data_IF_588239688683
#
_entry.id   IF_588239688683
#
_cell.length_a   1.000
_cell.length_b   1.000
_cell.length_c   1.000
_cell.angle_alpha   90.00
_cell.angle_beta   90.00
_cell.angle_gamma   90.00
#
_symmetry.space_group_name_H-M   'P 1'
#
loop_
_entity.id
_entity.type
_entity.pdbx_description
1 polymer ?
#
# COMPACT_ATOMS: atom_id res chain seq x y z
N UNK A 1 -4.51 -9.63 -34.45
CA UNK A 1 -5.47 -9.22 -33.62
C UNK A 1 -5.31 -7.49 -32.92
N UNK A 2 -6.66 -7.56 -32.95
CA UNK A 2 -6.53 -5.69 -32.49
C UNK A 2 -6.09 -5.20 -30.88
N UNK A 3 -4.95 -4.49 -30.78
CA UNK A 3 -4.65 -4.26 -30.07
C UNK A 3 -5.69 -2.86 -29.14
N UNK A 4 -6.84 -3.77 -28.86
CA UNK A 4 -8.19 -2.12 -28.38
C UNK A 4 -7.85 -1.52 -27.53
N UNK A 5 -6.85 -1.82 -26.20
CA UNK A 5 -6.27 -1.07 -25.34
C UNK A 5 -5.15 -0.07 -25.65
N UNK A 6 -4.11 -0.78 -26.51
CA UNK A 6 -2.72 -0.10 -26.87
C UNK A 6 -1.96 -0.51 -26.17
N UNK A 7 -1.95 -1.99 -25.40
CA UNK A 7 -1.14 -2.53 -24.28
C UNK A 7 0.45 -2.37 -24.89
N UNK A 8 0.95 -1.88 -26.05
CA UNK A 8 1.74 -2.28 -26.45
C UNK A 8 2.84 -1.22 -26.07
N UNK A 9 1.92 -0.16 -25.61
CA UNK A 9 2.93 0.86 -25.09
C UNK A 9 3.44 0.98 -23.95
N UNK A 10 3.13 -0.16 -22.64
CA UNK A 10 3.56 -1.15 -21.76
C UNK A 10 4.51 -1.60 -21.86
N UNK A 11 4.52 -2.68 -22.96
CA UNK A 11 5.73 -3.09 -23.53
C UNK A 11 6.85 -2.51 -23.75
N UNK A 12 6.99 -1.76 -25.19
CA UNK A 12 7.42 -0.49 -25.49
C UNK A 12 8.13 -0.11 -24.14
N UNK A 13 7.91 0.58 -23.55
CA UNK A 13 8.49 1.19 -22.25
C UNK A 13 9.27 0.29 -21.41
N UNK A 14 8.65 -0.65 -21.23
CA UNK A 14 9.44 -2.01 -19.79
C UNK A 14 10.68 -2.18 -20.92
N UNK A 15 10.86 -2.55 -21.99
CA UNK A 15 11.61 -3.29 -22.91
C UNK A 15 12.94 -3.02 -22.43
N UNK A 16 13.45 -1.70 -22.01
CA UNK A 16 14.52 -0.24 -21.92
C UNK A 16 14.97 -0.67 -20.32
N UNK A 17 13.55 -0.76 -19.22
CA UNK A 17 13.85 -0.18 -17.52
C UNK A 17 13.45 -1.44 -16.85
N UNK A 18 12.94 -2.59 -17.42
CA UNK A 18 12.34 -3.25 -16.99
C UNK A 18 13.31 -4.34 -15.80
N UNK A 19 14.55 -4.32 -16.48
CA UNK A 19 15.57 -5.07 -15.78
C UNK A 19 16.19 -4.51 -14.27
N UNK A 20 16.56 -2.68 -14.98
CA UNK A 20 16.75 -1.87 -13.92
C UNK A 20 16.06 -1.57 -12.45
N UNK A 21 14.62 -1.87 -13.30
CA UNK A 21 13.20 -1.42 -12.04
C UNK A 21 13.77 -2.91 -11.13
N UNK A 22 13.42 -4.39 -11.41
CA UNK A 22 14.00 -5.71 -10.68
C UNK A 22 14.77 -5.30 -9.67
N UNK A 23 15.91 -4.74 -10.37
CA UNK A 23 17.30 -4.83 -9.96
C UNK A 23 17.27 -3.74 -8.75
N UNK A 24 16.62 -2.74 -8.69
CA UNK A 24 16.61 -1.19 -7.93
C UNK A 24 15.31 -2.02 -7.20
N UNK A 25 14.30 -2.14 -7.21
CA UNK A 25 13.55 -3.14 -6.49
C UNK A 25 14.36 -4.49 -5.38
N UNK A 26 14.94 -4.76 -6.24
CA UNK A 26 15.48 -5.79 -4.80
C UNK A 26 16.60 -5.55 -4.53
N UNK A 27 17.04 -4.33 -4.75
CA UNK A 27 18.06 -3.77 -3.68
C UNK A 27 17.44 -2.54 -2.42
N UNK A 28 15.83 -2.58 -2.55
CA UNK A 28 15.30 -1.97 -1.64
C UNK A 28 15.42 -0.31 -1.76
N UNK A 29 15.55 0.36 -2.83
CA UNK A 29 15.61 1.67 -3.16
C UNK A 29 15.46 1.93 -4.86
N UNK A 30 14.40 2.51 -4.79
CA UNK A 30 14.17 2.63 -6.14
C UNK A 30 15.03 4.40 -6.68
N UNK A 31 15.38 4.43 -8.00
CA UNK A 31 16.47 5.63 -8.01
C UNK A 31 15.96 5.73 -10.22
N UNK A 32 15.46 5.49 -10.53
CA UNK A 32 14.79 5.61 -11.78
C UNK A 32 13.41 5.54 -12.21
N UNK A 33 13.34 6.28 -13.78
CA UNK A 33 11.77 6.91 -13.66
C UNK A 33 10.92 6.12 -14.67
N UNK A 34 10.48 4.83 -14.12
CA UNK A 34 9.76 3.79 -14.10
C UNK A 34 8.46 3.13 -13.91
N UNK A 35 8.45 4.52 -12.56
CA UNK A 35 7.36 3.84 -12.27
C UNK A 35 5.34 3.77 -12.73
N UNK A 36 5.71 4.51 -13.84
CA UNK A 36 4.46 4.72 -14.10
C UNK A 36 3.52 3.44 -15.25
N UNK A 37 4.59 2.92 -15.91
CA UNK A 37 4.61 1.61 -16.64
C UNK A 37 4.89 0.46 -16.03
N UNK A 38 5.43 0.16 -14.63
CA UNK A 38 5.87 -0.77 -14.26
C UNK A 38 4.47 -1.05 -12.85
N UNK A 39 4.52 -0.02 -12.30
CA UNK A 39 2.97 -0.13 -11.13
C UNK A 39 1.84 1.04 -11.89
N UNK A 40 1.14 1.08 -13.08
CA UNK A 40 0.27 1.14 -13.62
C UNK A 40 -0.92 1.64 -12.38
N UNK A 41 -1.68 2.98 -12.62
CA UNK A 41 -2.36 3.49 -12.04
C UNK A 41 -3.50 3.64 -12.68
N UNK A 42 -4.69 4.17 -12.45
CA UNK A 42 -5.67 4.57 -13.05
C UNK A 42 -5.81 5.82 -13.79
N UNK A 43 -6.05 6.19 -15.13
CA UNK A 43 -5.39 7.80 -15.84
C UNK A 43 -5.89 8.89 -14.59
N UNK A 44 -7.18 8.95 -14.74
CA UNK A 44 -7.44 10.24 -13.96
C UNK A 44 -6.69 10.77 -12.29
N UNK A 45 -5.73 9.86 -12.23
CA UNK A 45 -5.22 10.01 -10.84
C UNK A 45 -3.65 10.65 -11.16
N UNK A 46 -3.28 10.57 -12.38
CA UNK A 46 -2.27 11.20 -12.97
C UNK A 46 -2.13 12.51 -13.75
N UNK A 47 -1.38 13.74 -13.00
CA UNK A 47 -0.93 14.49 -13.33
C UNK A 47 -0.17 14.97 -14.56
N UNK A 48 0.52 14.52 -15.12
CA UNK A 48 1.77 14.52 -15.98
C UNK A 48 1.11 14.15 -16.99
N UNK A 49 1.43 14.36 -18.12
CA UNK A 49 1.33 13.51 -19.57
C UNK A 49 2.19 11.91 -19.58
N UNK A 50 2.86 12.22 -18.83
CA UNK A 50 3.69 10.45 -18.56
C UNK A 50 2.52 9.99 -18.02
N UNK A 51 2.18 10.15 -16.84
CA UNK A 51 0.97 9.64 -16.02
C UNK A 51 -0.23 9.38 -16.47
N UNK A 52 -0.87 9.95 -17.53
CA UNK A 52 -1.57 9.65 -18.45
C UNK A 52 -1.42 8.97 -19.36
N UNK A 53 -0.46 9.06 -19.74
CA UNK A 53 -0.18 8.04 -21.13
C UNK A 53 0.02 6.60 -20.84
N UNK A 54 0.54 6.20 -19.13
CA UNK A 54 0.41 5.01 -19.08
C UNK A 54 -0.42 4.60 -17.88
N UNK A 55 -1.37 5.58 -17.88
CA UNK A 55 -2.26 5.40 -16.83
C UNK A 55 -3.36 4.33 -17.71
N UNK A 56 -4.21 3.48 -16.80
CA UNK A 56 -4.89 2.45 -16.92
C UNK A 56 -6.28 3.30 -16.63
N UNK A 57 -7.53 3.32 -17.84
CA UNK A 57 -8.65 4.02 -18.14
C UNK A 57 -10.06 3.50 -17.47
N UNK A 58 -9.76 1.46 -17.28
CA UNK A 58 -11.14 1.13 -17.10
C UNK A 58 -10.41 0.20 -16.53
N UNK A 59 -11.31 -0.64 -15.88
CA UNK A 59 -11.41 -2.28 -15.34
C UNK A 59 -11.30 -3.41 -15.93
N UNK A 60 -11.85 -3.05 -17.05
CA UNK A 60 -11.77 -4.22 -18.88
C UNK A 60 -10.13 -4.02 -19.08
N UNK A 61 -9.49 -2.45 -19.73
CA UNK A 61 -8.14 -2.50 -19.22
C UNK A 61 -7.22 -2.94 -18.73
N UNK A 62 -7.58 -2.87 -17.26
CA UNK A 62 -6.55 -3.17 -16.43
C UNK A 62 -6.73 -4.85 -16.65
N UNK A 63 -8.35 -5.81 -16.61
CA UNK A 63 -8.10 -6.84 -16.69
C UNK A 63 -7.40 -7.76 -18.10
N UNK A 64 -7.22 -6.68 -19.25
CA UNK A 64 -6.81 -6.78 -20.01
C UNK A 64 -5.21 -6.71 -19.85
N UNK A 65 -4.61 -5.71 -19.43
CA UNK A 65 -3.21 -6.12 -19.11
C UNK A 65 -2.93 -6.51 -17.92
N UNK A 66 -3.84 -6.89 -16.88
CA UNK A 66 -3.47 -8.24 -15.94
C UNK A 66 -3.26 -9.73 -16.42
N UNK A 67 -4.36 -10.23 -17.58
CA UNK A 67 -4.10 -11.28 -18.35
C UNK A 67 -3.35 -11.46 -19.69
N UNK A 68 -2.69 -10.59 -20.03
CA UNK A 68 -1.43 -10.54 -20.66
C UNK A 68 -0.46 -11.22 -20.48
N UNK A 69 -0.21 -12.10 -21.44
CA UNK A 69 1.20 -13.26 -21.13
C UNK A 69 2.29 -12.50 -20.39
N UNK A 70 2.82 -11.50 -20.79
CA UNK A 70 3.98 -11.23 -20.00
C UNK A 70 3.86 -9.75 -19.24
N UNK A 71 2.32 -8.75 -19.63
CA UNK A 71 2.50 -7.74 -18.47
C UNK A 71 2.13 -7.86 -17.04
N UNK A 72 1.25 -9.07 -17.05
CA UNK A 72 0.44 -9.81 -15.62
C UNK A 72 2.00 -10.19 -14.86
N UNK A 73 2.22 -10.91 -15.57
CA UNK A 73 3.72 -11.66 -15.09
C UNK A 73 4.54 -10.78 -14.62
N UNK A 74 5.20 -9.71 -15.54
CA UNK A 74 6.21 -8.69 -14.78
C UNK A 74 5.78 -7.82 -13.51
N UNK A 75 4.33 -7.41 -13.68
CA UNK A 75 3.77 -6.84 -12.43
C UNK A 75 3.79 -7.77 -10.98
N UNK A 76 3.52 -9.04 -11.11
CA UNK A 76 3.39 -10.23 -10.26
C UNK A 76 5.08 -9.96 -9.83
N UNK A 77 6.07 -10.50 -10.86
CA UNK A 77 7.76 -10.31 -10.65
C UNK A 77 8.37 -8.98 -10.08
N UNK A 78 8.00 -8.11 -10.34
CA UNK A 78 8.45 -6.75 -9.49
C UNK A 78 7.76 -6.21 -8.43
N UNK A 79 6.28 -7.10 -7.65
CA UNK A 79 5.51 -7.00 -6.70
C UNK A 79 6.29 -8.29 -6.16
N UNK A 80 7.32 -9.18 -6.15
CA UNK A 80 7.93 -9.85 -5.47
C UNK A 80 9.00 -9.34 -5.77
N UNK A 81 9.69 -9.13 -6.41
CA UNK A 81 10.56 -8.27 -5.59
C UNK A 81 10.88 -7.37 -5.11
N UNK A 82 9.97 -5.92 -5.13
CA UNK A 82 9.56 -5.19 -4.00
C UNK A 82 9.19 -5.85 -2.45
N UNK A 83 9.20 -7.14 -2.58
CA UNK A 83 8.64 -7.61 -1.42
C UNK A 83 9.82 -8.69 -0.48
N UNK A 84 10.80 -9.08 -1.25
CA UNK A 84 12.20 -9.98 -1.30
C UNK A 84 13.36 -8.80 -1.20
N UNK A 85 12.87 -7.16 -1.06
CA UNK A 85 13.88 -6.20 -0.79
C UNK A 85 14.18 -6.30 1.45
N UNK A 86 13.21 -6.77 1.45
CA UNK A 86 12.61 -6.43 3.01
C UNK A 86 12.26 -5.42 3.84
N UNK A 87 12.55 -4.00 3.04
CA UNK A 87 11.77 -2.97 2.82
C UNK A 87 9.96 -2.53 3.57
N UNK A 88 9.82 -2.33 4.48
CA UNK A 88 8.56 -2.83 4.39
C UNK A 88 7.81 -1.25 4.77
N UNK A 89 8.59 0.11 4.93
CA UNK A 89 8.25 1.18 4.36
C UNK A 89 7.95 1.34 2.65
N UNK A 90 7.11 1.68 2.51
CA UNK A 90 6.73 1.94 0.74
C UNK A 90 7.84 3.76 0.43
N UNK A 91 7.33 4.08 1.44
CA UNK A 91 8.48 5.71 1.39
C UNK A 91 9.67 5.45 0.87
N UNK A 92 9.99 4.41 1.91
CA UNK A 92 12.04 4.43 1.88
C UNK A 92 12.23 3.71 0.48
N UNK A 93 11.64 2.74 0.19
CA UNK A 93 11.58 2.03 -1.47
C UNK A 93 11.26 3.23 -2.50
N UNK A 94 10.31 3.30 -2.68
CA UNK A 94 9.70 3.76 -3.64
C UNK A 94 9.67 5.79 -3.82
N UNK A 95 10.30 5.91 -2.80
CA UNK A 95 10.00 7.72 -2.66
C UNK A 95 8.63 7.82 -2.70
N UNK A 96 8.98 9.50 -2.27
CA UNK A 96 7.31 10.11 -2.63
C UNK A 96 6.97 10.93 -4.10
N UNK A 97 6.53 11.11 -4.86
CA UNK A 97 5.02 10.25 -4.62
C UNK A 97 4.82 9.01 -5.08
N UNK A 98 5.72 8.07 -5.50
CA UNK A 98 5.93 7.06 -6.17
C UNK A 98 5.21 5.86 -5.39
N UNK A 99 5.11 6.34 -3.89
CA UNK A 99 4.74 5.35 -3.14
C UNK A 99 3.52 5.37 -3.23
N UNK A 100 2.39 6.53 -3.55
CA UNK A 100 1.21 6.25 -3.73
C UNK A 100 0.75 5.70 -4.73
N UNK A 101 1.52 5.52 -6.14
CA UNK A 101 1.14 5.42 -7.42
C UNK A 101 1.34 3.62 -7.27
N UNK A 102 2.48 2.64 -6.01
CA UNK A 102 2.43 1.39 -6.03
C UNK A 102 0.90 1.03 -5.43
N UNK A 103 -0.01 2.05 -4.16
CA UNK A 103 -0.85 1.80 -3.49
C UNK A 103 -2.14 1.39 -4.49
N UNK A 104 -1.87 2.86 -5.77
CA UNK A 104 -3.24 2.86 -6.58
C UNK A 104 -3.06 1.44 -7.47
N UNK A 105 -2.20 1.41 -7.55
CA UNK A 105 -2.14 0.00 -8.93
C UNK A 105 -2.25 -0.92 -8.06
N UNK A 106 -1.98 -1.50 -7.03
CA UNK A 106 -2.24 -2.35 -6.22
C UNK A 106 -3.25 -3.09 -6.06
N UNK A 107 -3.89 -1.95 -5.65
CA UNK A 107 -6.04 -1.68 -5.65
C UNK A 107 -6.50 -1.64 -6.88
N UNK A 108 -6.36 -1.08 -7.88
CA UNK A 108 -6.34 -1.62 -8.99
C UNK A 108 -6.36 -2.84 -9.89
N UNK A 109 -5.33 -3.55 -9.22
CA UNK A 109 -4.99 -5.23 -9.94
C UNK A 109 -6.30 -5.83 -9.30
N UNK A 110 -6.43 -5.96 -7.44
CA UNK A 110 -7.09 -6.74 -6.61
C UNK A 110 -8.03 -6.39 -6.56
N UNK A 111 -9.07 -5.52 -7.62
CA UNK A 111 -9.82 -5.57 -8.45
C UNK A 111 -10.64 -6.27 -9.34
N UNK A 112 -9.48 -6.18 -10.08
CA UNK A 112 -9.57 -7.38 -11.36
C UNK A 112 -9.26 -8.78 -10.71
N UNK A 113 -8.21 -8.80 -10.06
CA UNK A 113 -8.27 -10.77 -9.59
C UNK A 113 -8.10 -10.66 -7.91
N UNK A 114 -9.12 -10.49 -6.73
CA UNK A 114 -8.99 -10.37 -5.81
C UNK A 114 -8.18 -11.84 -5.23
N UNK A 115 -8.00 -12.84 -5.74
CA UNK A 115 -7.54 -13.70 -5.07
C UNK A 115 -6.01 -14.06 -5.73
N UNK A 116 -4.67 -12.77 -6.09
CA UNK A 116 -3.93 -12.64 -6.34
C UNK A 116 -3.02 -12.18 -4.96
N UNK A 117 -2.43 -13.46 -4.60
CA UNK A 117 -1.74 -13.48 -3.14
C UNK A 117 -0.60 -12.66 -3.27
N UNK A 118 0.24 -12.27 -4.25
CA UNK A 118 1.17 -11.65 -4.03
C UNK A 118 0.96 -10.15 -3.98
N UNK A 119 0.06 -9.25 -4.81
CA UNK A 119 -0.41 -8.42 -4.61
C UNK A 119 -0.92 -8.05 -3.32
N UNK A 120 -1.91 -9.17 -2.66
CA UNK A 120 -2.68 -8.54 -1.36
C UNK A 120 -1.67 -8.73 -0.34
N UNK A 121 -0.40 -9.36 -0.64
CA UNK A 121 0.60 -9.13 0.39
C UNK A 121 1.39 -8.14 0.56
N UNK A 122 1.81 -7.90 -0.72
CA UNK A 122 2.24 -6.41 -0.98
C UNK A 122 0.93 -5.40 -0.06
N UNK A 123 0.26 -5.22 -0.30
CA UNK A 123 -0.95 -4.38 0.11
C UNK A 123 -0.74 -4.49 1.77
N UNK A 124 -0.93 -5.39 2.26
CA UNK A 124 -0.76 -5.82 3.46
C UNK A 124 0.80 -5.38 4.29
N UNK A 125 1.91 -5.88 3.55
CA UNK A 125 3.49 -5.18 3.90
C UNK A 125 3.33 -3.70 3.92
N UNK A 126 3.24 -3.25 2.77
CA UNK A 126 3.88 -2.23 2.62
C UNK A 126 2.18 -1.00 3.09
N UNK A 127 1.26 -1.21 3.18
CA UNK A 127 0.19 -0.62 3.42
C UNK A 127 -0.90 -0.82 4.43
N UNK A 128 -0.79 -1.82 5.42
CA UNK A 128 -1.26 -2.34 6.55
C UNK A 128 -2.61 -2.99 5.48
N UNK A 129 -2.89 -3.50 4.67
CA UNK A 129 -4.16 -4.13 3.38
C UNK A 129 -4.49 -3.02 3.15
N UNK A 130 -4.93 -1.34 3.43
CA UNK A 130 -5.89 -0.44 2.94
C UNK A 130 -5.43 0.15 1.54
N UNK A 131 -6.95 -0.32 0.74
CA UNK A 131 -6.70 0.39 -0.17
C UNK A 131 -6.82 1.56 -0.53
N UNK A 132 -6.56 1.76 -1.64
CA UNK A 132 -6.56 3.43 -2.21
C UNK A 132 -8.03 3.61 -2.61
N UNK A 133 -8.88 4.89 -1.90
CA UNK A 133 -10.09 5.11 -1.88
C UNK A 133 -10.42 5.85 -3.27
N UNK A 134 -9.82 6.62 -3.98
CA UNK A 134 -9.67 7.55 -5.11
C UNK A 134 -9.43 6.29 -5.67
N UNK A 135 -9.21 5.14 -6.16
CA UNK A 135 -8.46 4.60 -7.03
C UNK A 135 -10.27 3.60 -7.46
N UNK A 136 -10.73 3.00 -5.44
CA UNK A 136 -11.90 2.90 -5.89
C UNK A 136 -13.61 3.51 -6.73
N UNK A 137 -13.33 4.92 -5.99
CA UNK A 137 -13.92 6.13 -6.60
C UNK A 137 -14.03 6.33 -8.15
N UNK A 138 -12.47 6.27 -8.86
CA UNK A 138 -12.45 6.00 -10.28
C UNK A 138 -13.06 5.13 -10.91
N UNK A 139 -12.84 3.78 -10.21
CA UNK A 139 -13.54 2.27 -10.97
C UNK A 139 -15.09 2.28 -10.60
N UNK A 140 -15.43 2.37 -9.56
CA UNK A 140 -17.06 2.61 -9.14
C UNK A 140 -17.92 3.94 -8.95
N UNK A 141 -18.01 5.01 -9.84
CA UNK A 141 -18.91 6.14 -9.71
C UNK A 141 -19.70 6.00 -9.19
N UNK A 142 -20.36 5.32 -8.96
CA UNK A 142 -21.69 4.94 -8.35
C UNK A 142 -21.56 5.19 -6.66
N UNK A 143 -20.36 3.88 -6.67
CA UNK A 143 -19.96 4.07 -4.88
C UNK A 143 -20.32 6.00 -4.39
N UNK A 144 -19.78 7.01 -4.98
CA UNK A 144 -19.79 8.09 -4.88
C UNK A 144 -21.30 8.84 -4.17
N UNK A 145 -21.98 8.42 -5.10
CA UNK A 145 -23.77 8.83 -5.79
C UNK A 145 -24.21 8.36 -4.27
N UNK A 146 -23.69 7.76 -3.04
CA UNK A 146 -24.68 7.15 -1.74
C UNK A 146 -23.87 7.68 -0.48
N UNK A 147 -23.03 8.92 -0.97
CA UNK A 147 -21.77 8.95 0.68
C UNK A 147 -21.35 10.31 0.28
N UNK A 148 -23.00 11.62 0.34
CA UNK A 148 -22.52 13.07 1.18
C UNK A 148 -23.21 12.79 2.12
N UNK A 149 -22.75 12.57 3.04
CA UNK A 149 -23.14 12.41 5.02
C UNK A 149 -22.37 13.43 5.66
N UNK A 150 -22.25 14.46 6.36
CA UNK A 150 -21.32 14.68 6.77
C UNK A 150 -21.28 14.25 8.12
N UNK A 151 -19.94 13.94 7.82
CA UNK A 151 -18.99 13.18 9.56
C UNK A 151 -18.49 14.56 10.25
N UNK A 152 -19.26 14.93 10.54
CA UNK A 152 -19.33 16.04 11.98
C UNK A 152 -19.20 15.62 13.00
N UNK A 153 -17.92 14.75 13.64
CA UNK A 153 -18.10 13.98 14.55
C UNK A 153 -18.40 14.32 15.90
N UNK A 154 -19.03 13.69 16.79
CA UNK A 154 -20.27 13.60 17.81
C UNK A 154 -19.25 14.30 19.02
N UNK A 155 -20.01 15.87 19.39
CA UNK A 155 -19.15 16.13 20.32
C UNK A 155 -19.71 15.77 21.47
N UNK A 156 -18.56 15.03 21.99
CA UNK A 156 -18.61 14.11 23.47
C UNK A 156 -19.04 15.21 24.31
N UNK A 157 -20.47 15.24 25.05
CA UNK A 157 -21.24 15.66 25.65
C UNK A 157 -21.09 14.68 27.24
N UNK A 158 -19.84 15.48 27.85
CA UNK A 158 -19.66 14.47 29.38
C UNK A 158 -21.09 15.38 30.35
N UNK A 159 -21.82 14.07 30.65
CA UNK A 159 -22.91 14.23 31.73
C UNK A 159 -22.29 12.97 32.43
N UNK A 160 -22.85 13.21 33.87
CA UNK A 160 -23.08 12.67 35.19
C UNK A 160 -22.29 11.71 36.20
N UNK A 161 -21.39 12.49 36.88
CA UNK A 161 -21.14 12.27 38.79
C UNK A 161 -21.47 10.64 38.95
N UNK A 162 -21.19 10.90 39.62
CA UNK A 162 -20.82 9.48 40.60
C UNK A 162 -20.22 8.36 41.08
N UNK A 163 -19.25 8.04 41.52
CA UNK A 163 -19.48 7.77 43.32
C UNK A 163 -18.00 8.13 44.28
N UNK A 164 -17.78 8.48 45.47
CA UNK A 164 -17.30 8.21 46.58
C UNK A 164 -16.91 7.23 46.42
N UNK A 165 -15.52 6.95 46.74
CA UNK A 165 -15.13 6.65 48.26
C UNK A 165 -13.74 6.26 48.40
N UNK A 166 -12.84 6.68 49.50
CA UNK A 166 -11.66 6.51 50.36
C UNK A 166 -10.62 6.78 49.54
N UNK A 167 -10.23 7.56 50.60
CA UNK A 167 -8.38 7.91 51.13
C UNK A 167 -8.27 7.38 52.23
N UNK A 168 -7.32 6.18 52.48
CA UNK A 168 -6.43 6.82 53.46
C UNK A 168 -5.03 5.62 53.08
N UNK A 169 -3.75 6.05 53.26
CA UNK A 169 -2.08 6.05 53.45
C UNK A 169 -2.04 4.92 54.71
N UNK A 170 -1.20 4.06 54.21
CA UNK A 170 -0.62 2.84 55.84
C UNK A 170 0.85 2.72 54.70
N UNK A 171 1.78 3.20 55.26
CA UNK A 171 3.36 3.27 55.03
C UNK A 171 3.68 1.63 55.84
N UNK A 172 4.50 0.80 55.44
CA UNK A 172 5.31 -0.09 55.98
C UNK A 172 6.98 0.40 56.13
N UNK A 173 7.17 0.81 57.47
CA UNK A 173 8.71 0.75 57.92
C UNK A 173 9.05 -0.63 58.53
N UNK A 174 10.03 -0.91 58.65
CA UNK A 174 11.04 -1.59 59.36
C UNK A 174 11.52 -3.26 59.33
N UNK A 175 13.00 -3.55 59.05
CA UNK A 175 13.46 -4.47 59.67
C UNK A 175 13.25 -6.01 59.05
N UNK A 176 14.56 -6.09 58.67
CA UNK A 176 15.84 -6.62 58.83
C UNK A 176 15.64 -8.41 59.81
N UNK A 177 16.15 -9.04 59.00
CA UNK A 177 18.20 -9.90 59.42
C UNK A 177 17.89 -11.26 58.21
N UNK A 178 19.45 -11.31 58.82
CA UNK A 178 20.04 -12.43 58.51
C UNK A 178 20.11 -12.69 56.87
N UNK A 179 21.22 -12.98 56.45
CA UNK A 179 22.69 -13.35 56.96
C UNK A 179 23.09 -14.31 55.72
N UNK A 180 24.84 -14.24 55.25
CA UNK A 180 25.12 -15.42 54.45
C UNK A 180 24.66 -16.13 53.17
N UNK A 181 25.51 -16.53 52.20
CA UNK A 181 26.94 -16.62 51.90
C UNK A 181 27.41 -17.60 50.95
N UNK A 182 28.67 -17.04 49.93
CA UNK A 182 29.41 -18.07 49.05
C UNK A 182 29.74 -17.57 48.24
N UNK A 183 30.94 -17.08 47.87
CA UNK A 183 31.55 -17.64 46.47
C UNK A 183 31.38 -18.82 45.37
N UNK A 184 31.76 -18.74 44.84
CA UNK A 184 32.60 -19.58 43.77
C UNK A 184 32.02 -19.52 42.00
N UNK A 185 32.76 -18.73 40.92
CA UNK A 185 34.00 -19.34 40.19
C UNK A 185 33.09 -19.87 38.95
#
# INVERSE_FOLDING_TARGET
>A
MTDTFNLDRFLTAQERDYAAALSELGTGFKASHWIWYIFPQHVDLGRSATARLYGIASLQEAAAYFHHPVLGARLIEATEAALASGVTDPTALFGSPDDLKVRSCLTLFLEVEPGEETLARALTTFYGGRRDEKTLDLLYPDRVAEGDGDDDGPSAQLTEKARHSDQKAGNPSHEANGSEATLKS
#
